data_IF_546230900805
#
_entry.id   IF_546230900805
#
_cell.length_a   1.000
_cell.length_b   1.000
_cell.length_c   1.000
_cell.angle_alpha   90.00
_cell.angle_beta   90.00
_cell.angle_gamma   90.00
#
_symmetry.space_group_name_H-M   'P 1'
#
loop_
_entity.id
_entity.type
_entity.pdbx_description
1 polymer ?
#
# COMPACT_ATOMS: atom_id res chain seq x y z
N UNK A 1 -8.17 -28.10 36.37
CA UNK A 1 -7.54 -27.01 36.20
C UNK A 1 -9.01 -26.23 36.16
N UNK A 2 -8.64 -25.08 36.88
CA UNK A 2 -9.59 -23.76 36.69
C UNK A 2 -9.58 -23.20 35.13
N UNK A 3 -10.17 -23.13 34.36
CA UNK A 3 -11.03 -22.90 33.29
C UNK A 3 -10.67 -21.42 33.05
N UNK A 4 -10.14 -21.16 32.08
CA UNK A 4 -9.46 -20.09 31.40
C UNK A 4 -10.42 -18.99 31.36
N UNK A 5 -10.90 -18.05 31.99
CA UNK A 5 -11.73 -17.08 31.89
C UNK A 5 -11.46 -15.74 30.66
N UNK A 6 -11.92 -15.93 29.39
CA UNK A 6 -11.27 -14.73 28.54
C UNK A 6 -12.48 -13.04 29.05
N UNK A 7 -11.57 -12.77 29.37
CA UNK A 7 -11.92 -11.45 29.84
C UNK A 7 -13.21 -11.10 29.13
N UNK A 8 -13.96 -10.13 29.19
CA UNK A 8 -15.01 -9.28 28.39
C UNK A 8 -14.33 -8.64 27.65
N UNK A 9 -13.56 -7.62 27.66
CA UNK A 9 -12.80 -6.86 26.72
C UNK A 9 -12.26 -7.92 25.72
N UNK A 10 -11.39 -8.73 25.73
CA UNK A 10 -11.21 -9.53 25.12
C UNK A 10 -12.38 -10.55 23.53
N UNK A 11 -13.82 -10.74 24.24
CA UNK A 11 -14.59 -11.13 23.64
C UNK A 11 -14.84 -10.48 22.33
N UNK A 12 -15.01 -11.27 21.25
CA UNK A 12 -14.90 -10.66 19.87
C UNK A 12 -16.14 -9.84 19.51
N UNK A 13 -17.33 -9.21 20.34
CA UNK A 13 -18.12 -8.26 20.35
C UNK A 13 -17.45 -7.16 20.64
N UNK A 14 -16.59 -7.27 21.89
CA UNK A 14 -15.82 -5.73 22.46
C UNK A 14 -14.69 -5.55 21.62
N UNK A 15 -13.76 -6.87 20.76
CA UNK A 15 -12.99 -6.25 20.09
C UNK A 15 -13.26 -5.63 18.55
N UNK A 16 -14.65 -5.55 18.06
CA UNK A 16 -15.25 -5.22 16.94
C UNK A 16 -15.74 -4.01 17.34
N UNK A 17 -16.08 -3.55 18.54
CA UNK A 17 -16.82 -2.80 19.50
C UNK A 17 -15.88 -1.60 19.31
N UNK A 18 -14.70 -1.93 20.07
CA UNK A 18 -13.32 -1.09 19.75
C UNK A 18 -12.82 -0.36 18.09
N UNK A 19 -13.15 -1.26 17.18
CA UNK A 19 -12.68 -1.34 16.26
C UNK A 19 -13.77 -0.56 15.43
N UNK A 20 -14.99 -0.41 15.55
CA UNK A 20 -16.27 0.59 14.96
C UNK A 20 -15.69 1.85 16.05
N UNK A 21 -15.18 2.11 16.64
CA UNK A 21 -14.91 3.51 17.52
C UNK A 21 -13.85 3.95 17.71
N UNK A 22 -13.01 3.29 16.65
CA UNK A 22 -11.46 3.99 15.99
C UNK A 22 -11.43 5.34 14.99
N UNK A 23 -11.03 6.21 15.53
CA UNK A 23 -10.61 7.09 14.63
C UNK A 23 -9.84 6.36 13.50
N UNK A 24 -9.93 6.82 12.32
CA UNK A 24 -9.69 6.19 10.82
C UNK A 24 -8.61 6.79 10.98
N UNK A 25 -7.28 6.67 10.77
CA UNK A 25 -5.94 7.54 10.55
C UNK A 25 -6.11 8.07 9.29
N UNK A 26 -5.59 9.31 8.94
CA UNK A 26 -5.67 10.21 8.17
C UNK A 26 -4.76 9.72 7.12
N UNK A 27 -3.62 8.71 7.76
CA UNK A 27 -2.35 8.42 6.89
C UNK A 27 -2.94 7.24 5.60
N UNK A 28 -4.15 6.52 6.19
CA UNK A 28 -4.82 5.77 5.28
C UNK A 28 -5.21 6.74 4.06
N UNK A 29 -4.49 6.58 3.31
CA UNK A 29 -5.24 6.93 1.84
C UNK A 29 -6.00 6.76 0.96
N UNK A 30 -5.95 5.59 0.98
CA UNK A 30 -6.66 4.28 0.28
C UNK A 30 -8.01 3.82 1.10
N UNK A 31 -7.78 3.69 2.00
CA UNK A 31 -8.59 3.13 3.05
C UNK A 31 -9.65 3.93 3.09
N UNK A 32 -9.43 5.33 3.30
CA UNK A 32 -10.10 6.42 3.61
C UNK A 32 -10.74 6.60 1.92
N UNK A 33 -10.19 6.96 1.16
CA UNK A 33 -11.19 6.99 -0.24
C UNK A 33 -12.11 5.96 -1.02
N UNK A 34 -11.09 5.04 -0.89
CA UNK A 34 -11.93 3.95 -1.19
C UNK A 34 -12.87 3.32 -0.38
N UNK A 35 -14.18 2.59 -1.22
CA UNK A 35 -15.00 2.03 -0.51
C UNK A 35 -14.79 0.38 -0.91
N UNK A 36 -14.69 -0.02 0.71
CA UNK A 36 -15.30 -2.05 0.63
C UNK A 36 -16.54 -1.87 0.61
N UNK A 37 -17.04 -3.03 -0.23
CA UNK A 37 -18.09 -3.72 -0.21
C UNK A 37 -18.54 -5.69 -0.20
N UNK A 38 -19.05 -6.12 1.02
CA UNK A 38 -18.87 -7.89 1.16
C UNK A 38 -19.31 -8.51 -0.61
N UNK A 39 -18.47 -9.60 -0.53
CA UNK A 39 -19.15 -10.47 -1.67
C UNK A 39 -18.73 -11.69 -1.05
N UNK A 40 -20.16 -12.68 -1.80
CA UNK A 40 -19.99 -13.90 -0.99
C UNK A 40 -19.53 -14.94 -1.15
N UNK A 41 -18.30 -14.80 -2.23
CA UNK A 41 -17.51 -15.81 -2.68
C UNK A 41 -15.83 -15.73 -2.12
N UNK A 42 -15.34 -17.10 -1.49
CA UNK A 42 -13.77 -16.15 -1.51
C UNK A 42 -13.09 -16.41 -2.71
N UNK A 43 -13.58 -16.68 -3.66
CA UNK A 43 -12.84 -16.35 -5.17
C UNK A 43 -13.55 -15.26 -5.49
N UNK A 44 -13.01 -14.29 -5.47
CA UNK A 44 -13.71 -12.55 -5.57
C UNK A 44 -13.09 -12.47 -7.69
N UNK A 45 -14.59 -12.05 -8.39
CA UNK A 45 -14.91 -12.27 -9.55
C UNK A 45 -15.59 -10.57 -9.32
N UNK A 46 -14.58 -9.90 -10.87
CA UNK A 46 -15.13 -8.61 -10.83
C UNK A 46 -14.56 -8.45 -12.37
N UNK A 47 -15.01 -7.14 -13.37
CA UNK A 47 -15.04 -6.76 -14.72
C UNK A 47 -14.34 -5.89 -14.39
N UNK A 48 -13.50 -6.37 -15.97
CA UNK A 48 -11.95 -5.01 -15.79
C UNK A 48 -12.49 -4.71 -17.51
N UNK A 49 -12.51 -3.13 -17.40
CA UNK A 49 -13.12 -2.46 -18.62
C UNK A 49 -11.86 -2.11 -19.39
N UNK A 50 -11.84 -2.71 -20.68
CA UNK A 50 -10.82 -2.01 -21.79
C UNK A 50 -10.86 -1.33 -22.82
N UNK A 51 -12.38 -0.96 -22.65
CA UNK A 51 -12.69 -0.44 -23.83
C UNK A 51 -13.08 1.22 -23.79
N UNK A 52 -12.97 1.71 -24.65
CA UNK A 52 -12.94 3.77 -24.59
C UNK A 52 -14.33 3.84 -24.29
N UNK A 53 -14.34 4.89 -24.10
CA UNK A 53 -16.13 5.40 -23.97
C UNK A 53 -15.90 5.74 -25.54
N UNK A 54 -16.71 5.63 -25.97
CA UNK A 54 -17.30 6.26 -27.54
C UNK A 54 -18.37 6.45 -27.61
N UNK A 55 -19.19 7.56 -27.84
CA UNK A 55 -19.99 7.94 -28.35
C UNK A 55 -21.19 7.63 -29.35
N UNK A 56 -22.27 7.65 -28.81
CA UNK A 56 -23.43 7.49 -29.58
C UNK A 56 -23.33 7.87 -30.71
N UNK A 57 -23.67 7.18 -31.83
CA UNK A 57 -24.06 7.85 -33.24
C UNK A 57 -25.13 8.72 -33.46
N UNK A 58 -25.22 9.84 -34.17
CA UNK A 58 -26.53 10.31 -34.36
C UNK A 58 -27.25 9.38 -35.89
N UNK A 59 -28.20 8.72 -35.51
CA UNK A 59 -29.27 8.37 -36.73
C UNK A 59 -30.50 9.64 -37.16
N UNK A 60 -30.53 9.48 -38.52
CA UNK A 60 -31.51 9.75 -38.92
C UNK A 60 -32.97 9.30 -38.45
N UNK A 61 -34.36 10.02 -38.35
CA UNK A 61 -35.49 9.86 -37.91
C UNK A 61 -35.45 8.69 -38.86
N UNK A 62 -36.27 6.99 -38.17
CA UNK A 62 -36.50 6.20 -39.45
C UNK A 62 -35.79 5.41 -39.77
N UNK A 63 -34.38 5.86 -39.52
CA UNK A 63 -33.08 4.83 -39.57
C UNK A 63 -32.93 3.83 -38.32
N UNK A 64 -32.77 2.30 -38.18
CA UNK A 64 -32.58 1.26 -37.69
C UNK A 64 -31.33 1.88 -36.43
N UNK A 65 -31.39 1.91 -35.30
CA UNK A 65 -30.48 2.47 -34.42
C UNK A 65 -29.31 1.30 -34.56
N UNK A 66 -27.70 1.50 -34.81
CA UNK A 66 -26.70 0.67 -34.87
C UNK A 66 -26.91 0.13 -33.24
N UNK A 67 -26.50 -1.02 -33.23
CA UNK A 67 -26.37 -1.99 -32.12
C UNK A 67 -24.91 -1.21 -31.67
N UNK A 68 -25.06 -0.97 -30.75
CA UNK A 68 -23.66 -1.25 -30.03
C UNK A 68 -22.99 -2.63 -28.78
N UNK A 69 -21.75 -2.68 -29.67
CA UNK A 69 -20.75 -4.15 -29.58
C UNK A 69 -20.17 -3.17 -27.96
N UNK A 70 -20.82 -3.80 -26.44
CA UNK A 70 -19.84 -3.15 -26.08
C UNK A 70 -18.35 -3.18 -25.72
N UNK A 71 -17.63 -2.14 -25.35
CA UNK A 71 -16.68 -2.18 -24.87
C UNK A 71 -15.92 -3.09 -24.36
N UNK A 72 -14.53 -3.51 -24.88
CA UNK A 72 -13.66 -4.58 -24.40
C UNK A 72 -14.22 -5.00 -22.70
N UNK A 73 -14.71 -5.96 -22.29
CA UNK A 73 -14.62 -6.29 -21.02
C UNK A 73 -13.94 -7.60 -20.96
N UNK A 74 -13.35 -7.93 -19.75
CA UNK A 74 -12.52 -8.83 -19.16
C UNK A 74 -13.17 -9.28 -17.68
N UNK A 75 -13.76 -10.67 -17.37
CA UNK A 75 -13.67 -11.11 -16.11
C UNK A 75 -12.35 -11.62 -15.83
N UNK A 76 -12.15 -11.30 -14.86
CA UNK A 76 -11.14 -11.82 -13.91
C UNK A 76 -11.19 -11.87 -12.32
N UNK A 77 -10.82 -13.97 -11.93
CA UNK A 77 -10.99 -14.35 -11.33
C UNK A 77 -10.09 -14.25 -10.19
N UNK A 78 -9.79 -13.65 -9.08
CA UNK A 78 -9.11 -14.08 -8.16
C UNK A 78 -9.23 -14.35 -6.83
N UNK A 79 -8.46 -15.13 -6.22
CA UNK A 79 -8.37 -15.07 -4.46
C UNK A 79 -7.89 -14.21 -3.99
N UNK A 80 -9.01 -14.23 -2.83
CA UNK A 80 -8.97 -12.70 -1.76
C UNK A 80 -7.46 -13.38 -1.23
N UNK A 81 -6.85 -12.09 -0.85
CA UNK A 81 -5.50 -12.21 -0.04
C UNK A 81 -5.76 -12.04 1.46
N UNK A 82 -5.47 -13.29 2.49
CA UNK A 82 -5.36 -12.86 3.47
C UNK A 82 -4.66 -12.29 4.76
N UNK A 83 -5.37 -11.53 5.24
CA UNK A 83 -4.43 -10.22 6.38
C UNK A 83 -5.00 -10.90 7.43
N UNK A 84 -3.90 -11.33 8.19
CA UNK A 84 -3.99 -12.63 9.61
C UNK A 84 -2.56 -12.08 10.30
N UNK A 85 -2.75 -11.92 11.53
CA UNK A 85 -2.05 -11.20 12.56
C UNK A 85 -2.76 -11.87 14.15
N UNK A 86 -2.05 -12.49 14.88
CA UNK A 86 -2.43 -12.50 16.39
C UNK A 86 -1.51 -11.54 17.48
N UNK A 87 -1.97 -12.00 18.38
CA UNK A 87 -1.05 -10.99 19.79
C UNK A 87 -1.58 -11.96 20.79
N UNK A 88 -0.27 -12.14 21.74
CA UNK A 88 -0.46 -12.85 23.01
C UNK A 88 -0.85 -11.72 24.18
N UNK A 89 -1.47 -12.36 25.06
CA UNK A 89 -1.59 -11.91 26.25
C UNK A 89 -1.64 -12.65 27.45
N UNK A 90 -0.25 -12.33 27.91
CA UNK A 90 0.32 -12.78 29.44
C UNK A 90 -0.61 -13.35 30.15
N UNK A 91 -0.58 -13.93 31.07
CA UNK A 91 -1.07 -15.08 32.35
C UNK A 91 -1.38 -13.26 33.54
N UNK A 92 -0.14 -12.68 33.28
CA UNK A 92 -0.05 -11.60 34.53
C UNK A 92 -0.90 -10.47 34.35
N UNK A 93 -1.48 -10.06 32.64
CA UNK A 93 -1.65 -8.97 32.07
C UNK A 93 -3.35 -9.42 31.67
N UNK A 94 -4.16 -10.36 32.01
CA UNK A 94 -5.32 -11.21 31.99
C UNK A 94 -5.28 -11.14 33.69
N UNK A 95 -4.52 -11.60 34.91
CA UNK A 95 -5.50 -11.25 35.92
C UNK A 95 -5.57 -9.94 36.17
N UNK A 96 -4.32 -8.95 35.83
CA UNK A 96 -4.46 -7.75 36.14
C UNK A 96 -5.92 -6.61 35.82
N UNK A 97 -6.54 -7.47 34.37
CA UNK A 97 -7.79 -7.43 34.27
C UNK A 97 -8.87 -7.45 34.79
N UNK A 98 -8.50 -8.39 35.69
CA UNK A 98 -9.69 -9.31 36.63
C UNK A 98 -9.64 -8.78 38.06
N UNK A 99 -8.45 -8.24 37.95
CA UNK A 99 -8.05 -7.30 39.61
C UNK A 99 -8.77 -6.85 40.41
N UNK A 100 -8.98 -7.19 41.62
CA UNK A 100 -10.11 -6.31 42.61
C UNK A 100 -9.96 -5.08 42.75
N UNK A 101 -8.71 -4.45 42.41
CA UNK A 101 -8.33 -3.41 42.90
C UNK A 101 -8.81 -1.97 41.41
N UNK A 102 -9.65 -0.95 41.19
CA UNK A 102 -10.52 -0.47 40.29
C UNK A 102 -8.88 0.15 39.48
N UNK A 103 -8.03 0.84 39.87
CA UNK A 103 -7.27 1.46 39.36
C UNK A 103 -6.44 0.58 38.75
N UNK A 104 -5.57 -0.86 39.16
CA UNK A 104 -4.90 -1.40 38.52
C UNK A 104 -5.88 -2.46 37.16
N UNK A 105 -6.90 -2.47 37.69
CA UNK A 105 -7.67 -3.10 36.57
C UNK A 105 -7.89 -2.41 35.57
N UNK A 106 -8.25 -1.15 35.19
CA UNK A 106 -8.49 0.12 34.54
C UNK A 106 -7.04 0.10 34.10
N UNK A 107 -6.09 0.07 34.34
CA UNK A 107 -5.02 0.53 33.72
C UNK A 107 -4.69 -0.72 32.81
N UNK A 108 -5.04 -1.70 33.60
CA UNK A 108 -4.59 -3.43 32.69
C UNK A 108 -5.76 -3.05 31.29
N UNK A 109 -6.98 -2.80 31.78
CA UNK A 109 -7.79 -3.16 30.46
C UNK A 109 -7.16 -1.94 29.53
N UNK A 110 -6.62 -0.65 29.63
CA UNK A 110 -6.42 0.34 28.93
C UNK A 110 -5.16 -0.54 27.98
N UNK A 111 -4.16 -0.89 28.51
CA UNK A 111 -3.42 -1.89 27.89
C UNK A 111 -3.41 -3.10 26.77
N UNK A 112 -4.67 -3.38 27.15
CA UNK A 112 -5.12 -4.57 26.17
C UNK A 112 -5.94 -3.59 25.15
N UNK A 113 -6.67 -2.93 25.42
CA UNK A 113 -7.71 -1.86 24.60
C UNK A 113 -6.44 -1.58 23.16
N UNK A 114 -5.25 -0.36 23.65
CA UNK A 114 -4.19 0.04 23.06
C UNK A 114 -3.63 -1.08 21.50
N UNK A 115 -3.69 -1.80 22.66
CA UNK A 115 -2.88 -3.54 21.49
C UNK A 115 -3.93 -4.57 20.87
N UNK A 116 -4.90 -3.98 20.75
CA UNK A 116 -6.27 -4.33 20.37
C UNK A 116 -6.28 -3.14 18.80
N UNK A 117 -6.59 -2.29 19.14
CA UNK A 117 -6.19 -0.91 18.54
C UNK A 117 -5.22 -0.92 17.57
N UNK A 118 -4.00 -1.26 18.14
CA UNK A 118 -3.12 -1.43 17.02
C UNK A 118 -3.18 -2.80 16.32
N UNK A 119 -3.26 -3.95 16.85
CA UNK A 119 -3.69 -5.14 15.77
C UNK A 119 -4.50 -4.40 14.73
N UNK A 120 -5.68 -3.96 15.01
CA UNK A 120 -6.58 -3.61 14.13
C UNK A 120 -6.22 -2.56 13.02
N UNK A 121 -5.25 -1.82 13.20
CA UNK A 121 -4.55 -0.65 12.58
C UNK A 121 -3.57 -1.17 11.55
N UNK A 122 -2.88 -2.00 12.27
CA UNK A 122 -1.62 -3.05 11.07
C UNK A 122 -2.36 -3.80 10.01
N UNK A 123 -3.88 -4.02 10.54
CA UNK A 123 -4.52 -4.71 9.63
C UNK A 123 -4.91 -3.96 8.24
N UNK A 124 -5.35 -2.82 8.94
CA UNK A 124 -5.50 -1.49 7.68
C UNK A 124 -4.66 -0.66 7.04
N UNK A 125 -3.27 -0.77 7.91
CA UNK A 125 -1.86 -0.47 7.21
C UNK A 125 -1.93 -1.59 5.71
N UNK A 126 -1.57 -2.80 6.20
CA UNK A 126 -1.37 -3.97 5.00
C UNK A 126 -2.27 -3.60 3.76
N UNK A 127 -3.84 -3.30 4.45
CA UNK A 127 -4.70 -3.26 3.24
C UNK A 127 -4.51 -2.05 2.44
N UNK A 128 -4.31 -0.79 3.19
CA UNK A 128 -3.78 0.00 2.45
C UNK A 128 -2.44 0.42 1.54
N UNK A 129 -1.61 -0.78 2.15
CA UNK A 129 -0.19 -0.82 1.38
C UNK A 129 -0.20 -1.83 -0.14
N UNK A 130 -1.69 -2.43 -0.22
CA UNK A 130 -1.50 -3.64 -0.72
C UNK A 130 -2.73 -2.76 -2.10
N UNK A 131 -3.77 -1.62 -1.80
CA UNK A 131 -3.97 -0.71 -2.49
C UNK A 131 -3.35 0.25 -3.95
N UNK A 132 -2.19 0.60 -2.51
CA UNK A 132 -0.37 1.75 -3.06
C UNK A 132 0.07 0.64 -4.12
N UNK A 133 0.27 -0.46 -3.92
CA UNK A 133 1.27 -1.46 -4.42
C UNK A 133 0.28 -1.49 -6.20
N UNK A 134 -1.24 -2.03 -6.47
CA UNK A 134 -2.02 -0.96 -7.24
C UNK A 134 -1.32 -0.06 -7.81
N UNK A 135 -1.50 1.43 -7.36
CA UNK A 135 -1.92 2.24 -7.83
C UNK A 135 -0.19 2.68 -8.67
N UNK A 136 0.93 2.19 -7.56
CA UNK A 136 2.30 2.92 -7.44
C UNK A 136 3.53 1.85 -8.13
N UNK A 137 2.93 0.46 -8.10
CA UNK A 137 3.68 -0.66 -8.61
C UNK A 137 3.23 -1.22 -10.42
N UNK A 138 2.45 0.25 -10.86
CA UNK A 138 2.32 -0.29 -12.14
C UNK A 138 1.26 -1.11 -12.82
N UNK A 139 0.12 -1.15 -11.35
CA UNK A 139 -1.19 -2.32 -11.58
C UNK A 139 -0.74 -3.57 -11.64
N UNK A 140 0.59 -4.19 -10.60
CA UNK A 140 1.27 -5.10 -9.91
C UNK A 140 1.04 -5.23 -8.81
N UNK A 141 0.47 -6.21 -7.74
CA UNK A 141 0.74 -6.92 -6.16
C UNK A 141 1.54 -7.40 -6.59
N UNK A 142 2.41 -7.18 -5.90
CA UNK A 142 3.80 -9.19 -5.53
C UNK A 142 4.32 -8.93 -4.53
N UNK A 143 3.70 -10.07 -3.50
CA UNK A 143 4.36 -9.86 -1.95
C UNK A 143 4.03 -11.25 -1.51
N UNK A 144 5.21 -11.95 -0.71
CA UNK A 144 5.51 -12.88 -0.25
C UNK A 144 5.26 -12.90 1.34
N UNK A 145 4.60 -13.79 1.95
CA UNK A 145 4.29 -13.95 3.19
C UNK A 145 5.13 -14.60 3.44
N UNK A 146 5.46 -14.19 5.16
CA UNK A 146 6.17 -15.30 6.16
C UNK A 146 6.12 -16.59 6.03
N UNK A 147 5.32 -17.17 5.70
CA UNK A 147 4.40 -18.50 5.34
C UNK A 147 4.92 -18.84 4.02
N UNK A 148 5.57 -18.23 3.44
CA UNK A 148 5.48 -18.56 2.43
C UNK A 148 4.92 -18.01 0.65
N UNK A 149 3.24 -18.01 1.50
CA UNK A 149 2.51 -17.54 0.26
C UNK A 149 2.96 -16.96 -0.60
N UNK A 150 2.75 -16.96 -2.00
CA UNK A 150 3.15 -15.88 -2.71
C UNK A 150 1.61 -15.33 -3.45
N UNK A 151 1.31 -13.81 -3.11
CA UNK A 151 0.38 -13.11 -3.86
C UNK A 151 0.88 -12.67 -5.13
N UNK A 152 0.63 -12.79 -6.54
CA UNK A 152 1.04 -12.18 -7.76
C UNK A 152 -0.51 -11.92 -8.04
N UNK A 153 -0.29 -10.24 -8.72
CA UNK A 153 -1.52 -9.84 -9.17
C UNK A 153 -1.35 -8.83 -10.04
N UNK A 154 -1.91 -8.86 -11.14
CA UNK A 154 -1.22 -8.00 -12.11
C UNK A 154 -2.81 -7.59 -12.97
N UNK A 155 -2.74 -6.28 -12.88
CA UNK A 155 -4.04 -5.61 -13.36
C UNK A 155 -4.27 -5.27 -14.84
N UNK A 156 -2.74 -5.58 -15.49
CA UNK A 156 -2.43 -5.25 -16.74
C UNK A 156 -2.74 -3.72 -17.39
N UNK A 157 -1.93 -3.38 -16.41
CA UNK A 157 -2.07 -1.38 -17.13
C UNK A 157 -1.55 -1.53 -18.02
N UNK A 158 -2.09 -0.93 -19.15
CA UNK A 158 -1.30 -0.70 -20.99
C UNK A 158 -0.38 0.07 -21.13
N UNK A 159 0.82 -0.68 -21.71
CA UNK A 159 2.31 -0.63 -21.87
C UNK A 159 2.30 1.06 -21.93
N UNK A 160 1.23 2.09 -22.55
CA UNK A 160 1.46 2.96 -23.23
C UNK A 160 0.96 3.74 -22.50
N UNK A 161 0.66 3.58 -21.17
CA UNK A 161 0.46 4.50 -19.86
C UNK A 161 1.62 4.28 -18.46
N UNK A 162 2.15 3.51 -19.27
CA UNK A 162 3.68 2.96 -18.47
C UNK A 162 5.02 3.81 -19.11
N UNK A 163 5.70 5.00 -18.92
CA UNK A 163 6.45 5.89 -19.82
C UNK A 163 8.04 5.84 -18.90
N UNK A 164 8.92 5.79 -19.21
CA UNK A 164 10.16 5.50 -18.59
C UNK A 164 11.45 6.74 -19.57
N UNK A 165 11.61 7.48 -18.85
CA UNK A 165 12.61 8.75 -19.24
C UNK A 165 13.83 8.34 -19.37
N UNK A 166 14.48 7.85 -19.70
CA UNK A 166 16.31 7.24 -19.32
C UNK A 166 17.12 8.24 -19.90
N UNK A 167 18.57 8.79 -19.62
CA UNK A 167 19.25 9.16 -19.78
C UNK A 167 19.17 10.36 -20.43
N UNK A 168 19.59 10.93 -21.41
CA UNK A 168 19.33 12.32 -22.00
C UNK A 168 17.36 13.02 -21.92
N UNK A 169 16.93 12.02 -22.01
CA UNK A 169 15.50 11.90 -21.86
C UNK A 169 14.63 12.06 -20.40
N UNK A 170 15.74 11.70 -19.47
CA UNK A 170 15.34 11.97 -18.12
C UNK A 170 15.26 13.08 -17.44
N UNK A 171 14.34 13.60 -16.33
CA UNK A 171 14.00 14.88 -16.18
C UNK A 171 15.23 15.34 -14.92
N UNK A 172 15.53 16.69 -14.85
CA UNK A 172 16.23 17.01 -14.28
C UNK A 172 17.39 18.35 -14.96
N UNK A 173 18.54 17.70 -14.72
CA UNK A 173 19.62 18.86 -15.30
C UNK A 173 20.23 18.02 -16.55
N UNK A 174 19.79 19.14 -17.96
CA UNK A 174 20.36 18.51 -19.06
C UNK A 174 19.43 17.76 -19.73
N UNK A 175 19.18 18.37 -21.51
CA UNK A 175 18.69 17.26 -22.19
C UNK A 175 17.43 17.72 -22.72
N UNK A 176 17.00 17.21 -23.97
CA UNK A 176 15.82 17.67 -24.81
C UNK A 176 14.60 17.43 -24.81
N UNK A 177 14.17 17.41 -23.27
CA UNK A 177 12.62 17.29 -22.74
C UNK A 177 11.78 18.21 -22.44
N UNK A 178 10.92 18.12 -22.39
CA UNK A 178 9.42 18.79 -21.96
C UNK A 178 8.42 17.78 -20.95
N UNK A 179 8.87 18.28 -19.74
CA UNK A 179 7.89 17.93 -18.60
C UNK A 179 6.78 18.22 -19.07
N UNK A 180 6.40 19.51 -18.94
CA UNK A 180 4.67 20.03 -19.01
C UNK A 180 4.15 19.64 -20.60
N UNK A 181 4.92 19.08 -21.61
CA UNK A 181 4.74 18.07 -22.78
C UNK A 181 4.53 16.70 -22.22
N UNK A 182 5.34 16.30 -21.88
CA UNK A 182 4.91 14.80 -21.35
C UNK A 182 3.50 14.62 -20.32
N UNK A 183 3.77 15.40 -19.55
CA UNK A 183 2.66 15.43 -18.37
C UNK A 183 1.34 15.47 -19.35
N UNK A 184 1.34 16.41 -19.96
CA UNK A 184 0.06 16.81 -20.81
C UNK A 184 -0.51 15.45 -21.73
N UNK A 185 0.54 14.98 -22.27
CA UNK A 185 -0.17 13.59 -23.09
C UNK A 185 -0.36 12.44 -22.01
N UNK A 186 0.19 12.68 -21.10
CA UNK A 186 -0.34 11.30 -19.73
C UNK A 186 -2.07 11.76 -19.70
N UNK A 187 -1.77 13.25 -19.17
CA UNK A 187 -3.37 13.18 -18.70
C UNK A 187 -3.98 13.28 -19.58
N UNK A 188 -4.16 13.81 -21.19
CA UNK A 188 -4.56 13.46 -22.44
C UNK A 188 -4.81 11.90 -22.56
N UNK A 189 -4.26 11.14 -21.73
CA UNK A 189 -4.14 9.40 -22.22
C UNK A 189 -5.41 8.97 -21.17
N UNK A 190 -5.51 9.24 -20.21
CA UNK A 190 -6.08 8.90 -18.94
C UNK A 190 -7.64 9.87 -18.97
N UNK A 191 -7.17 11.10 -19.86
CA UNK A 191 -8.97 11.49 -19.64
C UNK A 191 -9.56 11.01 -20.78
N UNK A 192 -8.93 10.53 -22.06
CA UNK A 192 -9.39 8.99 -23.20
C UNK A 192 -9.77 7.75 -22.45
N UNK A 193 -9.46 7.52 -21.59
CA UNK A 193 -10.42 6.33 -20.57
C UNK A 193 -11.53 6.56 -20.20
N UNK A 194 -12.03 8.08 -19.97
CA UNK A 194 -13.48 8.54 -19.68
C UNK A 194 -13.15 8.60 -18.34
N UNK A 195 -12.36 8.83 -17.96
CA UNK A 195 -11.87 9.88 -16.33
C UNK A 195 -11.33 10.76 -16.60
N UNK A 196 -11.77 11.93 -15.86
CA UNK A 196 -11.00 12.91 -15.32
C UNK A 196 -9.77 12.89 -14.51
N UNK A 197 -8.31 13.13 -15.32
CA UNK A 197 -7.06 13.10 -14.16
C UNK A 197 -7.38 13.68 -12.85
N UNK A 198 -7.46 13.08 -11.57
CA UNK A 198 -8.37 14.01 -10.57
C UNK A 198 -6.52 13.93 -9.15
N UNK A 199 -5.64 12.92 -9.90
CA UNK A 199 -4.14 13.63 -8.83
C UNK A 199 -3.47 12.68 -9.45
N UNK A 200 -1.86 13.48 -9.19
CA UNK A 200 -0.72 13.24 -9.75
C UNK A 200 0.46 12.81 -8.69
N UNK A 201 0.74 11.84 -7.82
CA UNK A 201 1.33 11.40 -7.01
C UNK A 201 2.57 11.52 -7.17
N UNK A 202 3.26 12.13 -6.44
CA UNK A 202 4.70 11.98 -6.37
C UNK A 202 5.53 12.30 -5.15
N UNK A 203 6.51 11.73 -4.86
CA UNK A 203 7.30 12.03 -3.68
C UNK A 203 8.54 13.46 -3.28
N UNK A 204 9.07 13.75 -2.10
CA UNK A 204 9.44 14.71 -1.72
C UNK A 204 10.40 14.56 -2.80
N UNK A 205 11.10 13.60 -2.68
CA UNK A 205 12.71 13.67 -3.44
C UNK A 205 12.63 13.43 -4.88
N UNK A 206 11.83 13.58 -5.54
CA UNK A 206 11.26 13.26 -6.83
C UNK A 206 11.29 14.91 -7.47
N UNK A 207 10.10 15.24 -6.55
CA UNK A 207 9.73 16.68 -6.27
C UNK A 207 11.05 17.81 -6.21
N UNK A 208 11.80 17.46 -5.74
CA UNK A 208 13.33 18.27 -5.44
C UNK A 208 14.01 17.98 -6.03
N UNK A 209 14.74 16.57 -6.94
CA UNK A 209 15.64 16.18 -7.37
C UNK A 209 15.34 16.08 -8.95
N UNK A 210 13.88 16.16 -8.93
CA UNK A 210 13.44 15.86 -10.51
C UNK A 210 12.99 17.41 -11.06
N UNK A 211 12.06 17.80 -10.31
CA UNK A 211 11.36 18.82 -11.20
C UNK A 211 11.56 20.35 -10.61
N UNK A 212 12.18 20.46 -9.56
CA UNK A 212 12.50 21.75 -8.79
C UNK A 212 13.94 22.48 -9.36
N UNK A 213 15.07 21.30 -9.78
CA UNK A 213 16.05 21.31 -10.61
C UNK A 213 16.11 21.20 -11.90
N UNK A 214 15.31 21.09 -12.51
CA UNK A 214 14.88 20.87 -13.55
C UNK A 214 15.52 22.31 -14.52
N UNK A 215 16.12 22.72 -15.60
CA UNK A 215 16.74 23.87 -16.15
C UNK A 215 15.55 24.67 -16.88
N UNK A 216 14.66 23.61 -17.43
CA UNK A 216 13.19 24.19 -17.92
C UNK A 216 12.24 25.10 -17.48
N UNK A 217 12.41 24.50 -16.13
CA UNK A 217 11.09 24.58 -14.66
C UNK A 217 11.76 25.77 -14.47
N UNK A 218 13.68 26.29 -13.95
CA UNK A 218 13.77 27.36 -13.51
C UNK A 218 14.20 28.54 -14.26
N UNK A 219 14.16 28.31 -16.32
CA UNK A 219 14.16 28.90 -16.89
C UNK A 219 12.85 29.70 -17.10
N UNK A 220 11.17 29.18 -16.66
CA UNK A 220 10.49 29.63 -17.07
C UNK A 220 9.83 30.15 -15.64
N UNK A 221 9.97 29.68 -15.16
CA UNK A 221 9.92 30.77 -13.09
C UNK A 221 10.81 31.92 -13.55
N UNK A 222 12.05 31.83 -13.84
CA UNK A 222 12.81 32.99 -14.28
C UNK A 222 12.68 34.33 -15.13
N UNK A 223 11.71 33.82 -16.04
CA UNK A 223 11.45 34.45 -17.60
C UNK A 223 9.94 34.77 -17.15
N UNK A 224 9.19 34.34 -16.34
CA UNK A 224 7.81 34.71 -16.01
C UNK A 224 8.17 35.57 -14.94
N UNK A 225 6.86 37.15 -14.91
CA UNK A 225 6.37 38.16 -13.70
C UNK A 225 5.67 37.41 -12.90
N UNK A 226 5.75 36.18 -12.99
CA UNK A 226 4.52 35.70 -11.93
C UNK A 226 5.11 35.51 -10.40
N UNK A 227 3.91 36.55 -9.80
CA UNK A 227 4.41 36.11 -8.06
C UNK A 227 4.57 35.09 -7.33
N UNK A 228 4.58 33.70 -7.88
CA UNK A 228 5.07 32.77 -8.16
C UNK A 228 6.67 32.39 -7.84
N UNK A 229 7.38 33.58 -8.45
CA UNK A 229 8.86 33.07 -8.87
C UNK A 229 9.70 33.08 -7.61
N UNK A 230 9.65 33.61 -6.68
CA UNK A 230 10.30 33.08 -5.07
C UNK A 230 9.50 32.55 -4.37
N UNK A 231 8.73 31.54 -4.84
CA UNK A 231 8.23 30.83 -4.09
C UNK A 231 8.51 29.33 -4.34
N UNK A 232 9.55 29.20 -5.45
CA UNK A 232 10.38 27.37 -5.85
C UNK A 232 10.42 26.84 -4.78
N UNK A 233 11.13 27.64 -4.11
CA UNK A 233 12.37 27.07 -2.95
C UNK A 233 11.48 27.02 -1.13
N UNK A 234 10.61 27.47 -0.93
CA UNK A 234 9.46 27.87 -0.28
C UNK A 234 8.13 26.91 -0.40
N UNK A 235 7.77 26.40 -1.52
CA UNK A 235 6.81 25.97 -2.05
C UNK A 235 6.93 25.65 -3.54
N UNK A 236 7.79 24.49 -3.45
CA UNK A 236 7.91 24.40 -5.04
C UNK A 236 6.52 23.09 -5.32
N UNK A 237 5.72 23.01 -4.61
CA UNK A 237 4.88 21.97 -5.01
C UNK A 237 3.38 22.63 -5.98
N UNK A 238 2.97 24.23 -5.14
CA UNK A 238 1.87 24.94 -5.62
C UNK A 238 2.96 25.56 -7.23
N UNK A 239 4.50 25.38 -7.28
CA UNK A 239 4.88 25.87 -8.20
C UNK A 239 4.62 25.32 -9.52
N UNK A 240 4.94 23.85 -9.18
CA UNK A 240 4.70 22.75 -10.28
C UNK A 240 3.40 22.35 -10.54
N UNK A 241 1.86 22.92 -9.64
CA UNK A 241 1.31 22.49 -9.86
C UNK A 241 0.85 23.19 -10.94
N UNK A 242 1.06 24.41 -10.75
CA UNK A 242 0.73 26.02 -11.89
C UNK A 242 1.55 25.39 -13.07
N UNK A 243 2.65 25.33 -13.23
CA UNK A 243 3.65 25.30 -14.40
C UNK A 243 3.19 23.80 -15.03
N UNK A 244 2.68 22.90 -14.30
CA UNK A 244 2.35 21.48 -15.41
C UNK A 244 1.14 21.54 -15.58
N UNK A 245 0.20 21.79 -15.12
CA UNK A 245 -1.31 22.31 -15.02
C UNK A 245 -1.96 20.75 -14.57
N UNK A 246 -1.31 20.30 -13.42
CA UNK A 246 -1.89 19.14 -13.10
C UNK A 246 -1.89 18.93 -11.22
N UNK A 247 -2.99 18.01 -10.76
CA UNK A 247 -3.01 18.23 -9.65
C UNK A 247 -2.23 17.47 -9.28
N UNK A 248 -1.05 18.13 -8.59
CA UNK A 248 0.10 17.05 -8.03
C UNK A 248 -0.06 17.10 -6.07
N UNK A 249 0.35 15.72 -5.58
CA UNK A 249 -0.10 15.56 -4.62
C UNK A 249 1.50 14.66 -4.16
N UNK A 250 1.84 15.35 -3.00
CA UNK A 250 3.06 14.24 -2.24
C UNK A 250 2.07 12.99 -1.59
N UNK A 251 3.37 12.18 -1.79
CA UNK A 251 2.88 10.81 -1.43
C UNK A 251 4.37 10.26 -0.85
N UNK A 252 4.79 10.64 0.68
CA UNK A 252 5.97 10.19 1.33
C UNK A 252 5.59 9.13 2.11
N UNK A 253 4.02 8.30 2.35
CA UNK A 253 4.00 7.37 3.01
C UNK A 253 5.30 6.10 3.14
N UNK A 254 4.99 5.21 3.67
CA UNK A 254 5.87 4.42 3.78
C UNK A 254 5.31 3.13 4.71
N UNK A 255 5.72 1.61 4.70
CA UNK A 255 5.65 0.58 5.39
C UNK A 255 6.65 0.12 5.81
N UNK A 256 6.55 -0.57 7.29
CA UNK A 256 7.80 -1.53 7.14
C UNK A 256 7.00 -3.32 6.78
N UNK A 257 7.96 -3.36 6.03
CA UNK A 257 8.42 -4.63 6.03
C UNK A 257 9.09 -5.54 6.67
N UNK A 258 8.28 -6.60 7.26
CA UNK A 258 9.31 -7.62 7.77
C UNK A 258 9.40 -8.98 6.99
N UNK A 259 10.87 -9.27 6.74
CA UNK A 259 11.30 -10.56 5.47
C UNK A 259 11.77 -11.17 6.34
N UNK A 260 11.85 -12.25 6.32
CA UNK A 260 12.96 -13.36 6.74
C UNK A 260 13.65 -13.95 6.15
N UNK A 261 15.25 -13.51 7.51
CA UNK A 261 16.54 -13.66 6.86
C UNK A 261 16.60 -15.22 6.59
N UNK A 262 17.15 -15.36 5.66
CA UNK A 262 17.19 -16.80 5.11
C UNK A 262 18.63 -17.62 5.70
N UNK A 263 19.39 -16.15 5.27
CA UNK A 263 21.29 -16.69 5.67
C UNK A 263 22.06 -15.77 5.42
N UNK A 264 23.52 -16.00 6.21
CA UNK A 264 24.27 -14.87 6.01
C UNK A 264 25.49 -15.62 4.92
N UNK A 265 25.81 -14.58 3.82
CA UNK A 265 26.65 -15.43 2.85
C UNK A 265 28.24 -14.94 3.45
N UNK A 266 28.15 -13.52 3.56
CA UNK A 266 29.49 -12.98 3.68
C UNK A 266 29.81 -11.79 5.14
N UNK A 267 30.38 -10.86 5.75
CA UNK A 267 30.12 -9.79 6.85
C UNK A 267 28.95 -8.56 5.46
N UNK A 268 29.46 -8.75 4.51
CA UNK A 268 28.26 -7.80 3.93
C UNK A 268 26.98 -8.52 2.99
N UNK A 269 27.10 -9.28 2.76
CA UNK A 269 25.98 -10.34 2.19
C UNK A 269 25.02 -11.16 3.17
N UNK A 270 23.67 -11.13 2.28
CA UNK A 270 23.02 -11.78 3.54
C UNK A 270 21.67 -12.34 2.27
N UNK A 271 20.94 -13.22 2.77
CA UNK A 271 19.80 -13.18 2.06
C UNK A 271 18.39 -13.63 2.45
N UNK A 272 17.56 -12.75 1.84
CA UNK A 272 15.94 -12.55 2.39
C UNK A 272 14.85 -13.48 1.86
N UNK A 273 14.13 -13.95 2.36
CA UNK A 273 12.64 -15.01 1.41
C UNK A 273 11.98 -13.83 0.59
N UNK A 274 12.26 -12.93 0.19
CA UNK A 274 11.80 -11.91 -0.89
C UNK A 274 12.11 -10.33 -0.91
N UNK A 275 13.11 -10.08 -1.70
CA UNK A 275 14.05 -8.92 -1.70
C UNK A 275 13.48 -7.95 -2.95
N UNK A 276 12.33 -8.21 -2.89
CA UNK A 276 11.65 -7.78 -4.42
C UNK A 276 11.27 -6.41 -4.19
N UNK A 277 10.82 -6.09 -2.97
CA UNK A 277 10.20 -4.36 -2.20
C UNK A 277 11.26 -3.56 -2.00
N UNK A 278 12.65 -4.34 -2.13
CA UNK A 278 14.08 -3.74 -1.20
C UNK A 278 14.38 -2.95 -2.41
N UNK A 279 15.14 -1.74 -2.32
CA UNK A 279 16.39 -0.64 -2.97
C UNK A 279 17.29 -0.31 -2.39
N UNK A 280 18.25 -0.42 -3.15
CA UNK A 280 19.44 0.73 -3.10
C UNK A 280 19.40 1.54 -2.24
N UNK A 281 20.10 2.10 -1.11
CA UNK A 281 19.61 2.97 -0.42
C UNK A 281 18.38 3.16 1.05
N UNK A 282 17.55 1.97 0.93
CA UNK A 282 16.51 1.98 1.93
C UNK A 282 17.81 1.13 3.15
N UNK A 283 17.23 1.61 4.65
CA UNK A 283 17.40 1.25 5.71
C UNK A 283 17.05 0.16 6.21
N UNK A 284 17.55 -0.60 6.85
CA UNK A 284 17.03 -2.05 6.95
C UNK A 284 17.79 -2.50 8.36
N UNK A 285 16.89 -2.91 9.31
CA UNK A 285 17.23 -3.10 10.74
C UNK A 285 16.75 -4.88 10.92
N UNK A 286 18.15 -5.60 11.35
CA UNK A 286 18.12 -7.00 11.20
C UNK A 286 17.93 -6.82 13.12
N UNK A 287 16.59 -7.75 13.14
CA UNK A 287 15.74 -8.16 14.29
C UNK A 287 16.05 -9.77 14.55
N UNK A 288 16.50 -9.64 15.71
CA UNK A 288 16.57 -11.08 16.28
C UNK A 288 14.79 -11.65 16.97
N UNK A 289 14.77 -12.79 17.05
CA UNK A 289 13.78 -12.96 16.96
C UNK A 289 13.93 -14.22 18.42
N UNK A 290 13.56 -13.99 19.49
CA UNK A 290 13.96 -15.29 20.88
C UNK A 290 12.10 -15.40 20.95
N UNK A 291 11.71 -16.41 20.89
CA UNK A 291 10.44 -17.02 21.01
C UNK A 291 9.46 -16.05 20.24
N UNK A 292 8.49 -14.95 21.08
CA UNK A 292 7.69 -13.93 20.93
C UNK A 292 8.00 -12.21 20.90
N UNK A 293 9.87 -12.41 21.57
CA UNK A 293 10.16 -11.49 21.47
C UNK A 293 10.78 -10.87 20.60
N UNK A 294 10.82 -9.43 19.79
CA UNK A 294 11.95 -9.34 18.78
C UNK A 294 12.98 -8.03 19.28
N UNK A 295 14.37 -8.32 19.43
CA UNK A 295 15.10 -7.42 19.56
C UNK A 295 16.19 -6.85 18.11
N UNK A 296 15.85 -5.50 18.21
CA UNK A 296 16.62 -5.49 17.41
C UNK A 296 17.85 -4.47 17.59
N UNK A 297 18.92 -5.27 17.00
CA UNK A 297 20.06 -5.73 16.92
C UNK A 297 21.21 -5.22 16.16
N UNK A 298 20.60 -4.44 14.78
CA UNK A 298 21.57 -4.10 13.70
C UNK A 298 21.34 -3.46 12.30
N UNK A 299 21.32 -2.17 12.57
CA UNK A 299 21.20 -1.33 11.83
C UNK A 299 21.80 -1.28 10.56
N UNK A 300 21.76 -1.65 9.13
CA UNK A 300 22.39 -1.10 7.68
C UNK A 300 21.79 -0.44 6.75
N UNK A 301 22.27 -0.25 5.81
CA UNK A 301 21.66 1.05 4.39
C UNK A 301 22.01 -0.52 3.16
N UNK A 302 20.99 -0.68 2.50
CA UNK A 302 21.29 -1.42 1.53
C UNK A 302 22.15 -0.63 0.70
N UNK A 303 23.31 -1.58 -0.10
CA UNK A 303 23.87 -1.26 -1.25
C UNK A 303 23.42 -1.91 -2.37
N UNK A 304 23.43 -3.13 -2.29
CA UNK A 304 22.78 -3.41 -3.93
C UNK A 304 22.15 -4.63 -3.18
N UNK A 305 21.12 -5.07 -4.40
CA UNK A 305 19.91 -5.72 -4.48
C UNK A 305 20.58 -6.86 -5.69
N UNK A 306 20.28 -8.22 -5.67
CA UNK A 306 20.33 -9.33 -6.83
C UNK A 306 19.34 -10.12 -6.23
N UNK A 307 18.62 -10.61 -6.75
CA UNK A 307 17.45 -11.75 -6.74
C UNK A 307 17.34 -11.22 -5.19
N UNK A 308 17.31 -12.58 -4.24
CA UNK A 308 16.93 -12.48 -2.79
C UNK A 308 18.28 -12.31 -1.98
N UNK A 309 19.31 -11.64 -2.29
CA UNK A 309 20.94 -11.18 -1.44
C UNK A 309 20.65 -9.92 -1.65
N UNK A 310 21.15 -9.75 -0.54
CA UNK A 310 21.04 -7.96 -0.40
C UNK A 310 22.65 -7.62 0.47
N UNK A 311 23.16 -7.01 -0.74
CA UNK A 311 24.47 -5.90 -0.24
C UNK A 311 24.45 -5.17 0.70
N UNK A 312 25.23 -4.89 1.86
CA UNK A 312 25.00 -3.92 3.08
C UNK A 312 26.21 -2.58 2.85
N UNK A 313 26.16 -1.47 3.12
CA UNK A 313 27.23 -0.29 3.01
C UNK A 313 28.14 -0.76 4.06
N UNK A 314 27.44 -1.34 5.25
CA UNK A 314 28.65 -1.64 6.84
C UNK A 314 28.38 -3.11 6.83
N UNK A 315 29.09 -3.37 7.49
CA UNK A 315 29.43 -5.10 7.95
C UNK A 315 28.29 -5.44 8.46
N UNK A 316 27.56 -6.70 8.74
CA UNK A 316 26.35 -6.96 9.43
C UNK A 316 27.59 -7.99 10.50
N UNK A 317 27.15 -7.43 11.48
CA UNK A 317 28.46 -8.31 12.92
C UNK A 317 27.16 -8.94 13.47
N UNK A 318 25.89 -9.10 14.05
CA UNK A 318 25.38 -9.60 14.83
C UNK A 318 25.07 -10.87 14.06
N UNK A 319 24.95 -12.33 15.33
CA UNK A 319 24.59 -13.15 14.32
C UNK A 319 23.34 -13.68 14.23
N UNK A 320 23.01 -14.05 13.35
CA UNK A 320 21.02 -13.77 13.04
C UNK A 320 21.27 -15.94 12.52
N UNK A 321 19.78 -15.78 12.98
CA UNK A 321 19.44 -17.56 12.51
C UNK A 321 18.94 -17.63 11.23
N UNK A 322 19.04 -18.36 10.80
CA UNK A 322 17.93 -18.57 9.28
C UNK A 322 16.94 -19.23 9.44
N UNK A 323 15.63 -18.60 8.89
CA UNK A 323 14.48 -18.39 8.91
C UNK A 323 13.74 -18.39 10.20
N UNK A 324 14.80 -17.58 10.80
CA UNK A 324 13.64 -17.39 12.46
C UNK A 324 13.92 -16.30 12.87
N UNK A 325 14.92 -15.13 12.61
CA UNK A 325 15.30 -13.82 12.66
C UNK A 325 14.86 -12.98 11.34
N UNK A 326 14.53 -11.91 11.20
CA UNK A 326 13.72 -11.38 10.49
C UNK A 326 14.26 -9.72 9.65
N UNK A 327 14.73 -9.75 8.80
CA UNK A 327 14.54 -7.80 8.44
C UNK A 327 13.63 -7.26 8.09
N UNK A 328 13.53 -6.18 9.25
CA UNK A 328 12.62 -4.93 8.51
C UNK A 328 13.46 -4.16 7.90
N UNK A 329 12.51 -3.39 7.24
CA UNK A 329 12.71 -2.60 5.85
C UNK A 329 11.17 -1.60 5.69
N UNK A 330 11.96 -0.05 5.66
CA UNK A 330 11.29 0.58 5.83
C UNK A 330 10.76 1.20 3.97
N UNK A 331 10.09 0.88 3.52
CA UNK A 331 9.40 0.67 1.83
C UNK A 331 8.96 2.17 1.46
N UNK A 332 9.54 3.08 1.02
CA UNK A 332 8.68 4.21 0.53
C UNK A 332 6.88 3.04 -0.46
N UNK A 333 5.83 3.61 -0.35
CA UNK A 333 4.74 3.58 -1.40
C UNK A 333 5.16 3.64 -2.58
N UNK A 334 5.50 4.97 -2.81
CA UNK A 334 5.72 5.59 -3.94
C UNK A 334 7.53 5.45 -4.53
N UNK A 335 7.94 4.73 -5.41
CA UNK A 335 9.21 4.97 -5.71
C UNK A 335 9.77 6.57 -5.84
N UNK A 336 11.14 6.51 -5.49
CA UNK A 336 11.85 7.92 -6.12
C UNK A 336 11.91 7.49 -7.60
N UNK A 337 12.13 8.91 -8.84
CA UNK A 337 11.63 9.68 -9.72
C UNK A 337 10.64 8.54 -10.47
N UNK A 338 9.25 8.18 -9.70
CA UNK A 338 8.33 8.31 -10.28
C UNK A 338 7.09 8.72 -10.07
N UNK A 339 5.97 9.67 -11.21
CA UNK A 339 5.24 10.12 -10.79
C UNK A 339 3.92 8.90 -11.34
N UNK A 340 2.88 9.03 -10.59
CA UNK A 340 1.92 8.37 -10.52
C UNK A 340 0.50 9.06 -11.09
N UNK A 341 -0.20 9.03 -12.21
CA UNK A 341 -1.49 9.61 -12.85
C UNK A 341 -2.65 8.96 -12.78
N UNK A 342 -3.34 9.40 -11.52
CA UNK A 342 -4.76 8.63 -11.70
C UNK A 342 -6.34 9.71 -12.06
N UNK A 343 -7.30 8.93 -12.17
CA UNK A 343 -8.23 9.45 -12.44
C UNK A 343 -8.82 8.42 -11.33
N UNK A 344 -9.18 9.05 -10.08
CA UNK A 344 -9.86 7.71 -9.12
C UNK A 344 -11.23 7.43 -9.76
N UNK A 345 -12.09 8.40 -10.51
CA UNK A 345 -13.34 7.58 -11.43
C UNK A 345 -13.34 8.01 -12.08
N UNK A 346 -14.12 7.12 -13.15
CA UNK A 346 -14.68 6.84 -14.36
C UNK A 346 -15.92 6.77 -14.64
N UNK A 347 -16.73 7.81 -15.00
CA UNK A 347 -17.95 7.41 -15.64
C UNK A 347 -18.60 7.78 -13.92
N UNK A 348 -18.30 8.32 -12.65
CA UNK A 348 -18.95 8.50 -11.42
C UNK A 348 -18.92 7.17 -10.73
N UNK A 349 -17.68 6.36 -11.19
CA UNK A 349 -17.55 5.11 -10.58
C UNK A 349 -16.11 5.05 -9.99
N UNK A 350 -15.89 4.32 -8.52
CA UNK A 350 -14.30 4.43 -8.10
C UNK A 350 -13.62 3.37 -8.87
N UNK A 351 -12.60 3.65 -9.71
CA UNK A 351 -11.63 3.05 -10.05
C UNK A 351 -11.19 1.54 -9.81
N UNK A 352 -11.20 1.66 -8.27
CA UNK A 352 -10.56 0.66 -7.63
C UNK A 352 -11.73 0.36 -6.66
N UNK A 353 -11.82 -1.09 -5.55
CA UNK A 353 -12.71 -1.22 -4.55
C UNK A 353 -12.41 -2.38 -4.01
N UNK A 354 -12.27 -1.84 -2.90
CA UNK A 354 -11.97 -3.46 -1.71
C UNK A 354 -13.35 -4.33 -1.68
N UNK A 355 -12.94 -5.76 -2.11
CA UNK A 355 -13.98 -6.68 -1.74
C UNK A 355 -13.52 -7.59 -0.85
N UNK A 356 -14.08 -7.46 0.34
CA UNK A 356 -14.37 -7.91 1.35
C UNK A 356 -15.01 -9.73 0.80
N UNK A 357 -14.06 -10.84 1.28
CA UNK A 357 -14.19 -11.91 1.27
C UNK A 357 -15.01 -12.65 2.40
N UNK A 358 -15.59 -13.45 2.39
CA UNK A 358 -16.38 -14.41 3.62
C UNK A 358 -15.31 -14.77 4.66
N UNK A 359 -15.60 -14.55 5.52
CA UNK A 359 -14.42 -15.65 6.73
C UNK A 359 -15.32 -16.42 7.77
N UNK A 360 -14.44 -16.89 9.17
CA UNK A 360 -15.01 -17.91 9.94
C UNK A 360 -16.15 -19.17 9.45
N UNK A 361 -16.29 -19.68 10.55
CA UNK A 361 -16.90 -21.04 10.12
C UNK A 361 -18.17 -20.84 11.11
N UNK A 362 -19.25 -21.66 9.89
CA UNK A 362 -20.88 -21.75 10.66
C UNK A 362 -21.43 -20.38 10.39
N UNK A 363 -21.15 -19.32 10.86
CA UNK A 363 -21.51 -17.56 10.64
C UNK A 363 -20.43 -17.12 9.57
N UNK A 364 -20.74 -16.78 8.66
CA UNK A 364 -20.19 -15.96 7.36
C UNK A 364 -20.11 -14.19 7.99
N UNK A 365 -18.84 -13.73 7.99
CA UNK A 365 -18.93 -12.36 8.67
C UNK A 365 -17.78 -11.80 7.33
N UNK A 366 -18.36 -10.58 6.86
CA UNK A 366 -17.24 -9.72 5.94
C UNK A 366 -16.46 -8.44 7.10
N UNK A 367 -15.61 -8.05 6.11
CA UNK A 367 -14.45 -7.22 6.77
C UNK A 367 -13.57 -8.26 8.20
N UNK A 368 -13.58 -7.32 9.04
CA UNK A 368 -12.63 -7.73 9.99
C UNK A 368 -13.27 -8.65 10.90
N UNK A 369 -12.43 -9.81 11.39
CA UNK A 369 -12.71 -10.95 12.15
C UNK A 369 -11.58 -11.12 13.59
N UNK A 370 -12.14 -10.86 14.77
CA UNK A 370 -11.42 -10.90 15.75
C UNK A 370 -11.98 -12.88 16.29
N UNK A 371 -10.64 -13.16 16.67
CA UNK A 371 -10.64 -14.42 17.26
C UNK A 371 -10.02 -14.43 18.27
N UNK A 372 -10.87 -15.32 20.03
CA UNK A 372 -10.05 -14.82 20.76
C UNK A 372 -9.87 -16.54 21.62
N UNK A 373 -8.90 -17.13 21.91
CA UNK A 373 -8.96 -18.49 22.50
C UNK A 373 -7.81 -18.93 23.67
N UNK A 374 -7.94 -19.47 24.85
CA UNK A 374 -7.04 -19.08 25.59
C UNK A 374 -6.10 -20.39 24.87
N UNK A 375 -4.43 -20.44 25.65
CA UNK A 375 -3.33 -21.63 25.05
C UNK A 375 -3.41 -22.24 26.46
N UNK A 376 -3.03 -23.38 27.16
CA UNK A 376 -3.17 -23.77 28.33
C UNK A 376 -1.53 -24.15 28.61
N UNK A 377 -0.50 -23.91 27.75
CA UNK A 377 0.78 -24.46 28.41
C UNK A 377 1.63 -23.27 27.22
N UNK A 378 2.15 -22.44 27.60
CA UNK A 378 1.91 -21.66 28.93
C UNK A 378 0.74 -20.96 28.88
N UNK A 379 -0.09 -20.62 30.36
CA UNK A 379 -1.74 -19.97 30.28
C UNK A 379 -1.19 -18.77 29.58
N UNK A 380 -2.08 -18.64 28.76
CA UNK A 380 -1.73 -17.27 27.77
C UNK A 380 -3.43 -17.22 26.94
N UNK A 381 -3.42 -16.23 26.81
CA UNK A 381 -4.79 -15.17 25.88
C UNK A 381 -4.31 -15.28 24.42
N UNK A 382 -4.63 -15.65 23.18
CA UNK A 382 -3.97 -15.64 22.15
C UNK A 382 -5.78 -14.61 21.37
N UNK A 383 -5.67 -13.58 20.58
CA UNK A 383 -6.10 -12.32 20.01
C UNK A 383 -6.01 -12.71 18.57
N UNK A 384 -6.66 -13.33 17.52
CA UNK A 384 -6.12 -12.90 16.20
C UNK A 384 -7.27 -11.98 15.52
N UNK A 385 -6.70 -11.14 14.82
CA UNK A 385 -7.39 -9.85 13.72
C UNK A 385 -7.29 -10.81 12.18
N UNK A 386 -8.41 -10.80 11.45
CA UNK A 386 -8.07 -11.54 10.74
C UNK A 386 -8.89 -10.61 9.04
N UNK A 387 -8.87 -9.81 8.00
CA UNK A 387 -9.55 -10.08 7.22
C UNK A 387 -9.13 -10.51 5.72
N UNK A 388 -10.01 -11.24 5.18
CA UNK A 388 -10.02 -11.83 3.68
C UNK A 388 -10.63 -10.60 2.55
N UNK A 389 -9.79 -10.59 1.56
CA UNK A 389 -10.54 -9.61 0.45
C UNK A 389 -9.11 -9.18 -0.37
N UNK A 390 -9.78 -8.18 -1.51
CA UNK A 390 -8.75 -7.66 -2.48
C UNK A 390 -9.13 -6.33 -3.09
N UNK A 391 -8.12 -5.93 -3.49
CA UNK A 391 -8.57 -4.60 -4.27
C UNK A 391 -8.71 -4.98 -5.27
N UNK A 392 -10.04 -4.46 -6.32
CA UNK A 392 -10.51 -5.14 -7.37
C UNK A 392 -10.46 -3.34 -8.57
N UNK A 393 -9.50 -3.92 -8.85
CA UNK A 393 -9.12 -2.48 -10.55
C UNK A 393 -9.40 -2.98 -11.79
N UNK A 394 -10.81 -1.87 -11.73
CA UNK A 394 -11.42 -1.84 -12.64
C UNK A 394 -11.29 -1.04 -13.84
N UNK A 395 -10.90 -0.18 -13.96
CA UNK A 395 -10.26 1.01 -15.18
C UNK A 395 -8.88 0.94 -14.92
N UNK A 396 -8.13 -0.04 -15.53
CA UNK A 396 -6.44 0.39 -15.18
C UNK A 396 -5.84 1.23 -16.63
N UNK A 397 -6.90 1.73 -17.34
CA UNK A 397 -6.47 2.30 -18.76
C UNK A 397 -6.46 3.84 -17.95
N UNK A 398 -7.02 4.18 -16.47
CA UNK A 398 -7.20 5.01 -15.83
C UNK A 398 -6.31 5.72 -14.89
N UNK A 399 -5.12 4.82 -14.91
CA UNK A 399 -3.91 4.90 -14.15
C UNK A 399 -2.73 5.06 -15.14
N UNK A 400 -1.77 5.52 -14.80
CA UNK A 400 -0.54 6.05 -16.07
C UNK A 400 0.49 6.36 -14.84
N UNK A 401 1.83 6.00 -15.56
CA UNK A 401 3.03 5.97 -14.63
C UNK A 401 4.06 6.60 -15.58
N UNK A 402 5.05 7.59 -15.08
CA UNK A 402 6.17 7.79 -15.61
C UNK A 402 7.02 7.61 -14.76
N UNK A 403 8.17 7.29 -15.22
CA UNK A 403 9.89 7.48 -14.47
C UNK A 403 10.44 8.24 -15.37
N UNK A 404 11.00 9.24 -14.00
CA UNK A 404 11.97 10.64 -14.54
C UNK A 404 12.95 10.84 -14.44
#
# INVERSE_FOLDING_TARGET
MPELVIPKILKQASCLSIDADMTPDASLYFNNRFKSSPYPNKTIKFMVYHGDPGMAPMTHRGVQAPTYKGGGMSEVQMQGALINEKIFFNEEEVNDCMAVDPELKKAAQRVILERIEDLSMRNDLRRDWLASQAFFNDGVISYTGEDGTRIFIDYKIPSANKQTFADTLAWGTGGDRDPAKNTSDMKRRINRSGGKLSKVFINTTTLNTKLRDDTKIQTWVKKSDHPMKHNIFTNPLEVMKEFLDIPLEINDDFTSLSLIFTGKIDSTHFSVNDATALKVGTEIWLVRVDGEREFEEEAATIKTVSGNVVETTSAVTGTFIPNTDLVKAEVPYLADNKLVFAAEQVRGKDIIEWKDAPLGLGKVKFGKLFKTWPIEDPDNILTRCQRLGIWCLRHPKAIGSMIV
#
